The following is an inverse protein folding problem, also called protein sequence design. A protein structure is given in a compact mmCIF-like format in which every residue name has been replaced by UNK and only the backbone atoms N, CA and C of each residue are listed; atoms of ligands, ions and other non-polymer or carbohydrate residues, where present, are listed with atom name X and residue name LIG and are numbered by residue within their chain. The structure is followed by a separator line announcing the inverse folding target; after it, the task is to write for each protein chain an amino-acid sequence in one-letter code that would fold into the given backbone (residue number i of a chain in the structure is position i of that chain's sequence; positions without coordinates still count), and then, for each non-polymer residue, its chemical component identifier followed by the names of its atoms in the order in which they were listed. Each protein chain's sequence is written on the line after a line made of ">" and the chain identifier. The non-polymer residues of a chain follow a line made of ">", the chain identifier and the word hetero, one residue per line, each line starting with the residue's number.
data_IF_296262085978
#
_entry.id   IF_296262085978
#
_cell.length_a   1.000
_cell.length_b   1.000
_cell.length_c   1.000
_cell.angle_alpha   90.00
_cell.angle_beta   90.00
_cell.angle_gamma   90.00
#
_symmetry.space_group_name_H-M   'P 1'
#
loop_
_entity.id
_entity.type
_entity.pdbx_description
1 polymer ?
#
# COMPACT_ATOMS: atom_id res chain seq x y z
N UNK A 1 -6.96 1.47 -33.30
CA UNK A 1 -5.14 1.66 -34.03
C UNK A 1 -5.43 0.86 -34.89
N UNK A 2 -5.35 1.02 -36.00
CA UNK A 2 -4.93 -0.17 -37.38
C UNK A 2 -3.96 -0.77 -36.83
N UNK A 3 -3.44 -1.83 -36.70
CA UNK A 3 -2.51 -2.89 -36.60
C UNK A 3 -1.50 -2.17 -38.17
N UNK A 4 -0.50 -1.85 -38.05
CA UNK A 4 0.77 -1.73 -39.01
C UNK A 4 1.90 -1.92 -38.60
N UNK A 5 2.18 -3.19 -38.35
CA UNK A 5 3.22 -4.28 -37.91
C UNK A 5 3.31 -4.85 -39.62
N UNK A 6 2.43 -4.96 -40.01
CA UNK A 6 3.09 -6.07 -41.34
C UNK A 6 3.47 -4.65 -42.25
N UNK A 7 2.92 -3.70 -42.47
CA UNK A 7 3.75 -2.34 -43.33
C UNK A 7 4.89 -2.02 -42.96
N UNK A 8 5.56 -2.41 -41.27
CA UNK A 8 6.66 -2.17 -41.20
C UNK A 8 7.50 -3.20 -41.29
N UNK A 9 7.05 -4.27 -41.47
CA UNK A 9 7.91 -5.69 -42.24
C UNK A 9 8.96 -5.64 -43.24
N UNK A 10 7.22 -5.19 -43.92
CA UNK A 10 7.77 -4.71 -45.68
C UNK A 10 8.90 -4.13 -45.84
N UNK A 11 8.68 -2.91 -45.04
CA UNK A 11 9.49 -1.60 -44.77
C UNK A 11 10.83 -2.05 -44.77
N UNK A 12 11.41 -3.15 -43.85
CA UNK A 12 12.35 -4.23 -42.79
C UNK A 12 13.14 -4.59 -44.45
N UNK A 13 12.55 -5.44 -45.09
CA UNK A 13 12.73 -6.60 -45.82
C UNK A 13 13.58 -5.26 -47.04
N UNK A 14 13.33 -4.27 -47.72
CA UNK A 14 13.79 -3.21 -48.50
C UNK A 14 14.84 -2.92 -48.03
N UNK A 15 15.80 -2.67 -47.03
CA UNK A 15 16.79 -1.72 -46.51
C UNK A 15 17.70 -2.82 -45.85
N UNK A 16 18.85 -3.15 -46.48
CA UNK A 16 19.77 -3.66 -46.00
C UNK A 16 20.62 -3.63 -45.32
N UNK A 17 20.21 -2.54 -44.32
CA UNK A 17 20.78 -2.04 -43.11
C UNK A 17 20.09 -2.90 -41.59
N UNK A 18 20.39 -3.89 -41.49
CA UNK A 18 20.17 -4.65 -40.32
C UNK A 18 21.24 -3.60 -39.41
N UNK A 19 20.87 -3.41 -38.81
CA UNK A 19 21.51 -2.16 -37.15
C UNK A 19 21.25 -3.45 -36.28
N UNK A 20 21.72 -4.55 -36.43
CA UNK A 20 21.50 -5.35 -35.02
C UNK A 20 22.17 -4.74 -33.70
N UNK A 21 20.76 -4.16 -33.27
CA UNK A 21 20.86 -3.34 -32.06
C UNK A 21 21.14 -4.68 -31.03
N UNK A 22 21.82 -4.98 -30.14
CA UNK A 22 22.42 -5.80 -29.50
C UNK A 22 21.58 -5.31 -28.17
N UNK A 23 20.27 -5.36 -28.17
CA UNK A 23 20.06 -4.99 -26.54
C UNK A 23 20.44 -6.12 -25.42
N UNK A 24 21.40 -6.10 -25.13
CA UNK A 24 22.13 -6.68 -24.04
C UNK A 24 20.89 -6.21 -22.81
N UNK A 25 20.29 -7.62 -23.00
CA UNK A 25 19.68 -8.29 -21.72
C UNK A 25 20.46 -7.82 -20.37
N UNK A 26 21.05 -6.85 -20.55
CA UNK A 26 21.50 -6.47 -19.00
C UNK A 26 20.18 -6.17 -17.48
N UNK A 27 20.64 -6.59 -16.58
CA UNK A 27 19.73 -6.92 -15.45
C UNK A 27 18.55 -5.36 -14.95
N UNK A 28 18.16 -4.83 -15.92
CA UNK A 28 17.79 -3.11 -15.62
C UNK A 28 16.78 -3.30 -14.56
N UNK A 29 17.03 -2.67 -13.44
CA UNK A 29 16.47 -2.38 -12.12
C UNK A 29 15.79 -4.13 -11.63
N UNK A 30 16.74 -5.02 -12.28
CA UNK A 30 15.51 -6.23 -11.25
C UNK A 30 15.80 -6.56 -10.19
N UNK A 31 16.70 -6.10 -9.33
CA UNK A 31 16.36 -6.26 -7.93
C UNK A 31 15.13 -5.35 -6.92
N UNK A 32 15.26 -4.07 -7.95
CA UNK A 32 13.74 -3.05 -7.88
C UNK A 32 12.93 -3.79 -8.11
N UNK A 33 12.49 -4.26 -9.07
CA UNK A 33 11.22 -4.77 -9.75
C UNK A 33 11.19 -6.18 -8.66
N UNK A 34 12.01 -6.91 -8.30
CA UNK A 34 11.81 -7.96 -7.05
C UNK A 34 11.26 -7.37 -6.22
N UNK A 35 11.66 -6.06 -5.48
CA UNK A 35 11.17 -5.49 -4.01
C UNK A 35 9.85 -5.41 -4.29
N UNK A 36 9.34 -4.40 -5.40
CA UNK A 36 8.31 -4.11 -5.76
C UNK A 36 7.06 -4.89 -5.84
N UNK A 37 7.25 -5.94 -6.22
CA UNK A 37 6.50 -7.29 -6.64
C UNK A 37 6.39 -7.61 -5.40
N UNK A 38 7.41 -8.04 -4.10
CA UNK A 38 7.58 -8.58 -3.05
C UNK A 38 6.49 -7.47 -1.96
N UNK A 39 6.91 -6.21 -2.66
CA UNK A 39 5.25 -5.14 -1.34
C UNK A 39 4.36 -5.45 -2.22
N UNK A 40 3.86 -5.17 -3.21
CA UNK A 40 2.86 -5.51 -3.65
C UNK A 40 1.90 -6.95 -3.22
N UNK A 41 2.81 -8.42 -3.18
CA UNK A 41 2.26 -9.12 -3.19
C UNK A 41 1.58 -9.20 -1.29
N UNK A 42 2.58 -8.55 -0.72
CA UNK A 42 2.56 -8.78 0.98
C UNK A 42 0.91 -7.54 0.89
N UNK A 43 0.82 -6.60 0.31
CA UNK A 43 -0.45 -5.44 0.07
C UNK A 43 -1.56 -6.67 0.06
N UNK A 44 -1.41 -7.44 -0.99
CA UNK A 44 -2.35 -7.89 -1.30
C UNK A 44 -2.91 -8.96 -0.81
N UNK A 45 -1.81 -9.84 0.20
CA UNK A 45 -2.49 -10.75 1.03
C UNK A 45 -2.51 -10.00 2.38
N UNK A 46 -2.02 -8.75 2.80
CA UNK A 46 -3.11 -7.79 3.99
C UNK A 46 -4.88 -7.92 3.50
N UNK A 47 -4.92 -7.21 2.27
CA UNK A 47 -6.53 -7.24 1.69
C UNK A 47 -6.97 -8.86 1.96
N UNK A 48 -6.58 -9.76 1.20
CA UNK A 48 -7.15 -11.08 1.79
C UNK A 48 -7.04 -11.02 2.61
N UNK A 49 -6.33 -11.31 4.08
CA UNK A 49 -6.48 -11.01 5.65
C UNK A 49 -7.63 -10.49 6.05
N UNK A 50 -7.93 -9.18 5.65
CA UNK A 50 -8.95 -8.16 5.67
C UNK A 50 -10.31 -8.72 5.36
N UNK A 51 -10.29 -8.99 4.70
CA UNK A 51 -11.54 -9.94 3.93
C UNK A 51 -11.85 -11.14 5.25
N UNK A 52 -10.89 -11.90 5.16
CA UNK A 52 -11.29 -13.06 6.42
C UNK A 52 -11.27 -12.46 7.72
N UNK A 53 -10.72 -11.02 8.21
CA UNK A 53 -11.33 -10.52 9.32
C UNK A 53 -12.72 -9.73 9.23
N UNK A 54 -13.43 -9.36 8.31
CA UNK A 54 -14.55 -9.15 8.32
C UNK A 54 -15.73 -10.56 7.97
N UNK A 55 -15.41 -11.82 7.51
CA UNK A 55 -16.31 -12.85 7.89
C UNK A 55 -15.73 -13.51 9.04
N UNK A 56 -14.95 -13.25 10.22
CA UNK A 56 -14.94 -13.68 11.55
C UNK A 56 -15.35 -12.72 12.38
N UNK A 57 -15.60 -11.27 11.86
CA UNK A 57 -16.40 -10.28 12.83
C UNK A 57 -17.73 -10.67 12.66
N UNK A 58 -18.15 -11.17 11.06
CA UNK A 58 -19.43 -11.65 11.42
C UNK A 58 -19.86 -12.62 11.59
N UNK A 59 -19.36 -13.71 11.67
CA UNK A 59 -19.66 -14.96 12.73
C UNK A 59 -19.44 -14.69 14.11
N UNK A 60 -18.91 -13.85 14.90
CA UNK A 60 -18.71 -13.46 16.24
C UNK A 60 -19.57 -13.08 16.51
N UNK A 61 -20.49 -11.93 15.62
CA UNK A 61 -21.37 -10.96 16.10
C UNK A 61 -23.04 -11.71 15.93
N UNK A 62 -23.04 -13.16 15.08
CA UNK A 62 -23.78 -14.21 14.54
C UNK A 62 -24.57 -14.86 16.12
N UNK A 63 -23.50 -15.25 16.60
CA UNK A 63 -23.47 -15.93 17.97
C UNK A 63 -23.70 -15.60 19.02
N UNK A 64 -24.43 -15.19 20.80
CA UNK A 64 -24.51 -14.97 21.78
C UNK A 64 -23.18 -14.86 22.26
N UNK A 65 -22.88 -16.61 22.43
CA UNK A 65 -21.22 -16.90 22.50
C UNK A 65 -20.24 -17.92 21.53
N UNK A 66 -19.74 -16.60 20.53
CA UNK A 66 -18.91 -17.73 19.39
C UNK A 66 -18.25 -17.96 20.29
N UNK A 67 -17.55 -19.57 18.86
CA UNK A 67 -16.79 -20.73 19.08
C UNK A 67 -14.83 -19.75 19.72
N UNK A 68 -14.59 -20.26 20.65
CA UNK A 68 -13.06 -19.89 20.98
C UNK A 68 -12.31 -20.18 19.91
N UNK A 69 -12.39 -21.32 18.92
CA UNK A 69 -11.25 -20.90 17.54
C UNK A 69 -11.45 -19.92 16.83
N UNK A 70 -12.85 -19.08 16.91
CA UNK A 70 -12.90 -18.41 15.72
C UNK A 70 -12.54 -17.32 16.15
N UNK A 71 -12.37 -16.89 17.64
CA UNK A 71 -11.39 -15.95 18.06
C UNK A 71 -10.30 -15.82 18.28
N UNK A 72 -9.37 -17.07 18.15
CA UNK A 72 -8.36 -17.49 18.05
C UNK A 72 -7.90 -17.37 16.99
N UNK A 73 -8.43 -17.56 15.62
CA UNK A 73 -8.17 -17.60 14.09
C UNK A 73 -8.27 -16.21 13.51
N UNK A 74 -9.11 -15.30 14.94
CA UNK A 74 -9.05 -13.58 14.30
C UNK A 74 -7.86 -13.20 14.70
N UNK A 75 -7.08 -13.31 16.28
CA UNK A 75 -6.06 -12.80 16.71
C UNK A 75 -5.03 -13.42 15.90
N UNK A 76 -4.84 -14.38 15.42
CA UNK A 76 -4.11 -14.76 13.94
C UNK A 76 -3.72 -13.96 12.63
N UNK A 77 -5.14 -13.69 12.38
CA UNK A 77 -5.19 -12.78 10.86
C UNK A 77 -4.67 -11.62 11.77
N UNK A 78 -5.27 -10.85 12.81
CA UNK A 78 -4.48 -9.91 13.60
C UNK A 78 -3.22 -9.87 13.33
N UNK A 79 -2.73 -10.19 13.90
CA UNK A 79 -1.06 -10.73 14.18
C UNK A 79 -0.35 -10.55 12.69
N UNK A 80 -1.13 -11.15 11.62
CA UNK A 80 -0.66 -11.72 10.26
C UNK A 80 -0.61 -10.43 9.45
N UNK A 81 -1.72 -9.67 9.46
CA UNK A 81 -1.97 -7.84 9.10
C UNK A 81 -0.71 -7.32 9.80
N UNK A 82 -0.79 -7.01 10.96
CA UNK A 82 0.02 -5.99 11.21
C UNK A 82 1.91 -6.53 10.65
N UNK A 83 2.17 -8.05 11.27
CA UNK A 83 3.51 -8.06 10.51
C UNK A 83 4.34 -7.98 9.44
N UNK A 84 2.99 -8.31 8.44
CA UNK A 84 3.23 -8.40 6.62
C UNK A 84 3.22 -6.25 7.00
N UNK A 85 2.40 -5.67 7.04
CA UNK A 85 2.07 -4.17 7.43
C UNK A 85 3.56 -3.15 7.90
N UNK A 86 4.05 -3.92 8.71
CA UNK A 86 5.16 -3.87 9.30
C UNK A 86 6.27 -3.74 8.50
N UNK A 87 6.35 -4.72 7.82
CA UNK A 87 7.21 -5.43 6.58
C UNK A 87 6.94 -4.20 5.01
N UNK A 88 5.82 -3.93 4.70
CA UNK A 88 5.46 -3.41 3.96
C UNK A 88 5.85 -1.86 3.85
N UNK A 89 6.09 -1.43 5.36
CA UNK A 89 6.31 -0.15 6.02
C UNK A 89 7.87 0.29 5.58
N UNK A 90 8.48 -0.51 6.13
CA UNK A 90 9.86 -0.91 6.27
C UNK A 90 9.71 -0.61 4.67
N UNK A 91 10.10 -2.17 3.94
CA UNK A 91 10.36 -1.59 2.97
C UNK A 91 9.92 -0.47 1.77
N UNK A 92 8.91 0.11 1.96
CA UNK A 92 8.28 1.89 1.50
C UNK A 92 9.74 2.62 1.94
N UNK A 93 9.81 2.77 3.12
CA UNK A 93 10.77 3.64 3.68
C UNK A 93 12.25 3.11 3.34
N UNK A 94 12.41 2.03 3.11
CA UNK A 94 13.99 1.83 2.61
C UNK A 94 14.05 2.76 0.46
N UNK A 95 12.76 2.25 0.05
CA UNK A 95 12.85 2.63 -1.15
C UNK A 95 12.76 4.19 -1.38
N UNK A 96 11.89 4.93 -0.69
CA UNK A 96 11.78 6.35 -0.34
C UNK A 96 13.42 7.16 0.18
N UNK A 97 13.92 6.08 0.52
CA UNK A 97 15.33 6.53 0.94
C UNK A 97 16.46 6.43 -0.69
N UNK A 98 16.34 5.10 -0.73
CA UNK A 98 16.90 5.14 -2.25
C UNK A 98 16.69 6.61 -3.47
N UNK A 99 15.35 6.84 -3.28
CA UNK A 99 14.92 7.91 -4.16
C UNK A 99 15.54 9.22 -3.77
N UNK A 100 15.99 9.62 -2.46
CA UNK A 100 16.41 10.66 -1.91
C UNK A 100 17.55 11.09 -2.50
N UNK A 101 18.53 9.78 -1.76
CA UNK A 101 20.33 9.82 -1.96
C UNK A 101 20.47 9.69 -3.57
N UNK A 102 19.92 9.64 -4.72
CA UNK A 102 20.23 10.23 -6.05
C UNK A 102 20.25 11.76 -6.79
N UNK A 103 20.65 12.54 -5.82
CA UNK A 103 20.78 13.85 -5.71
C UNK A 103 21.26 15.02 -6.85
N UNK A 104 22.05 13.88 -7.68
CA UNK A 104 22.71 14.83 -8.73
C UNK A 104 21.51 14.53 -10.18
N UNK A 105 21.47 13.19 -10.38
CA UNK A 105 20.79 12.81 -11.50
C UNK A 105 18.88 13.24 -11.76
N UNK A 106 18.68 14.49 -11.50
CA UNK A 106 17.18 14.33 -11.49
C UNK A 106 16.18 14.03 -12.58
N UNK A 107 16.97 13.78 -13.81
CA UNK A 107 15.79 13.57 -14.68
C UNK A 107 16.20 12.05 -15.42
N UNK A 108 16.79 11.06 -14.27
CA UNK A 108 16.81 9.85 -14.70
C UNK A 108 15.54 9.00 -15.14
N UNK A 109 15.72 8.11 -15.74
CA UNK A 109 14.21 7.21 -16.20
C UNK A 109 14.12 6.30 -14.80
N UNK A 110 15.22 6.12 -14.41
CA UNK A 110 15.17 5.02 -13.21
C UNK A 110 14.38 5.85 -11.63
N UNK A 111 14.85 6.92 -11.59
CA UNK A 111 14.40 7.77 -10.65
C UNK A 111 13.02 7.92 -10.95
N UNK A 112 12.78 7.98 -12.17
CA UNK A 112 10.80 8.25 -12.41
C UNK A 112 10.26 7.09 -11.88
N UNK A 113 11.14 6.29 -12.70
CA UNK A 113 10.01 4.52 -12.63
C UNK A 113 9.84 4.23 -10.83
N UNK A 114 10.96 4.78 -10.40
CA UNK A 114 10.73 4.05 -8.99
C UNK A 114 10.29 5.36 -8.05
N UNK A 115 10.24 6.80 -8.32
CA UNK A 115 9.43 7.23 -7.64
C UNK A 115 7.64 7.03 -7.93
N UNK A 116 7.62 6.65 -9.31
CA UNK A 116 5.87 6.10 -9.58
C UNK A 116 5.65 4.95 -8.85
N UNK A 117 6.36 3.61 -8.59
CA UNK A 117 6.35 2.72 -8.27
C UNK A 117 6.16 2.91 -6.88
N UNK A 118 6.81 3.35 -6.16
CA UNK A 118 7.02 3.60 -4.28
C UNK A 118 5.62 4.71 -4.56
N UNK A 119 5.33 5.67 -5.27
CA UNK A 119 3.59 6.17 -5.29
C UNK A 119 2.70 5.20 -5.18
N UNK A 120 2.78 4.22 -6.00
CA UNK A 120 1.40 3.84 -6.62
C UNK A 120 1.28 2.84 -5.28
N UNK A 121 2.41 1.63 -4.69
CA UNK A 121 2.69 1.38 -3.78
C UNK A 121 2.22 1.85 -1.90
N UNK A 122 2.97 2.81 -1.97
CA UNK A 122 1.98 3.82 -0.78
C UNK A 122 0.94 3.91 -0.83
N UNK A 123 0.42 4.43 -1.81
CA UNK A 123 -1.26 4.91 -1.97
C UNK A 123 -2.21 3.55 -1.95
N UNK A 124 -1.80 2.30 -2.24
CA UNK A 124 -2.07 1.03 -2.32
C UNK A 124 -2.30 0.07 -0.59
N UNK A 125 -1.10 0.66 -0.54
CA UNK A 125 -1.27 0.33 1.11
C UNK A 125 -1.67 0.79 2.07
N UNK A 126 -1.87 2.44 2.10
CA UNK A 126 -2.77 3.55 2.34
C UNK A 126 -4.41 3.06 1.97
N UNK A 127 -4.44 2.84 1.39
CA UNK A 127 -5.51 2.22 0.52
C UNK A 127 -6.73 0.83 1.63
N UNK A 128 -5.70 -0.23 1.69
CA UNK A 128 -6.00 -1.73 2.22
C UNK A 128 -6.12 -1.33 3.60
N UNK A 129 -5.08 -0.80 4.24
CA UNK A 129 -5.56 -0.04 6.24
C UNK A 129 -6.50 0.93 6.29
N UNK A 130 -6.84 1.55 5.30
CA UNK A 130 -7.79 2.21 5.48
C UNK A 130 -9.10 1.25 6.03
N UNK A 131 -9.27 0.49 4.58
CA UNK A 131 -10.30 -0.41 5.26
C UNK A 131 -10.22 -1.27 6.11
N UNK A 132 -9.16 -1.59 6.41
CA UNK A 132 -8.89 -2.23 7.79
C UNK A 132 -9.69 -1.91 9.04
N UNK A 133 -9.06 -0.51 9.10
CA UNK A 133 -9.51 0.50 10.29
C UNK A 133 -10.86 0.47 9.94
N UNK A 134 -11.25 0.94 8.97
CA UNK A 134 -12.90 0.80 9.00
C UNK A 134 -13.43 -0.62 9.09
N UNK A 135 -13.37 -1.22 8.82
CA UNK A 135 -13.42 -2.96 9.51
C UNK A 135 -13.53 -3.30 10.70
N UNK A 136 -12.32 -2.71 11.43
CA UNK A 136 -12.36 -2.82 12.55
C UNK A 136 -13.28 -1.80 13.65
N UNK A 137 -13.71 -0.71 12.87
CA UNK A 137 -14.77 0.45 14.03
C UNK A 137 -16.01 -0.24 13.34
N UNK A 138 -16.31 -0.58 12.19
CA UNK A 138 -17.84 -0.98 12.05
C UNK A 138 -17.99 -2.24 12.82
N UNK A 139 -16.82 -3.24 13.38
CA UNK A 139 -17.05 -4.22 14.44
C UNK A 139 -17.11 -3.34 15.84
N UNK A 140 -16.42 -2.57 16.31
CA UNK A 140 -16.53 -2.00 17.57
C UNK A 140 -18.17 -1.36 17.60
N UNK A 141 -18.68 -0.56 16.81
CA UNK A 141 -19.81 -0.22 16.97
C UNK A 141 -21.23 -1.18 16.65
N UNK A 142 -20.76 -2.06 16.12
CA UNK A 142 -21.90 -3.38 16.18
C UNK A 142 -21.38 -4.20 17.30
N UNK A 143 -20.18 -4.18 18.04
CA UNK A 143 -20.58 -4.55 19.51
C UNK A 143 -20.96 -4.00 20.46
N UNK A 144 -20.76 -2.43 20.63
CA UNK A 144 -21.45 -1.89 21.32
C UNK A 144 -23.21 -1.41 20.90
N UNK A 145 -23.69 -1.95 20.04
CA UNK A 145 -24.65 -2.28 19.84
C UNK A 145 -25.59 -3.21 20.47
N UNK A 146 -24.39 -4.27 20.45
CA UNK A 146 -25.05 -5.65 20.86
C UNK A 146 -25.46 -5.02 22.67
N UNK A 147 -24.04 -4.65 22.64
CA UNK A 147 -24.26 -4.27 24.23
C UNK A 147 -25.14 -3.73 24.98
N UNK A 148 -25.31 -2.84 24.41
CA UNK A 148 -26.79 -1.97 25.00
C UNK A 148 -27.88 -2.39 24.49
N UNK A 149 -28.36 -3.41 23.54
CA UNK A 149 -29.28 -4.84 23.21
C UNK A 149 -29.32 -5.44 24.64
N UNK A 150 -28.46 -5.94 25.00
CA UNK A 150 -28.36 -6.57 26.51
C UNK A 150 -28.18 -6.13 27.34
N UNK A 151 -27.95 -5.14 27.86
CA UNK A 151 -28.55 -3.72 29.12
C UNK A 151 -29.91 -3.56 29.13
N UNK A 152 -30.93 -3.48 28.21
CA UNK A 152 -32.18 -3.34 28.02
C UNK A 152 -32.73 -4.78 28.26
N UNK A 153 -32.09 -5.66 28.10
CA UNK A 153 -32.99 -6.75 28.29
C UNK A 153 -32.55 -7.63 29.41
N UNK A 154 -31.74 -6.69 30.52
CA UNK A 154 -31.82 -6.66 31.96
C UNK A 154 -32.39 -5.89 32.66
N UNK A 155 -32.88 -4.57 32.06
CA UNK A 155 -33.77 -3.71 33.00
C UNK A 155 -32.67 -2.39 32.69
N UNK A 156 -31.80 -2.11 32.00
CA UNK A 156 -31.25 -0.95 32.86
C UNK A 156 -30.69 -0.48 30.64
N UNK A 157 -31.62 0.94 30.88
CA UNK A 157 -31.78 1.54 29.85
C UNK A 157 -30.25 2.23 29.87
N UNK A 158 -29.72 3.04 29.08
CA UNK A 158 -28.78 3.53 28.82
C UNK A 158 -28.22 3.96 27.87
N UNK A 159 -28.29 5.21 27.62
CA UNK A 159 -27.96 5.97 26.54
C UNK A 159 -26.76 6.05 25.71
N UNK A 160 -26.38 6.83 24.75
CA UNK A 160 -24.83 6.01 24.04
C UNK A 160 -24.08 6.76 24.38
N UNK A 161 -23.79 8.01 25.23
CA UNK A 161 -22.74 8.64 25.62
C UNK A 161 -22.26 7.59 27.11
N UNK A 162 -23.52 6.87 27.96
CA UNK A 162 -23.64 6.71 28.91
C UNK A 162 -22.59 5.33 28.59
N UNK A 163 -23.06 4.61 27.78
CA UNK A 163 -22.58 3.22 27.48
C UNK A 163 -21.13 3.68 26.81
N UNK A 164 -20.60 5.00 26.37
CA UNK A 164 -19.11 4.95 25.80
C UNK A 164 -18.78 4.79 27.40
N UNK A 165 -18.98 6.06 28.15
CA UNK A 165 -18.41 6.28 29.42
C UNK A 165 -17.89 4.87 30.28
N UNK A 166 -19.07 3.94 29.75
CA UNK A 166 -18.66 2.43 30.37
C UNK A 166 -17.71 1.82 29.90
N UNK A 167 -17.92 1.75 28.58
CA UNK A 167 -16.41 1.23 27.93
C UNK A 167 -15.37 2.11 28.06
N UNK A 168 -15.09 3.16 28.08
CA UNK A 168 -13.83 4.14 28.23
C UNK A 168 -13.22 3.91 29.57
N UNK A 169 -14.33 3.54 30.64
CA UNK A 169 -13.75 2.94 32.42
C UNK A 169 -12.66 1.57 32.67
N UNK A 170 -12.96 0.66 31.33
CA UNK A 170 -11.75 -0.41 31.41
C UNK A 170 -12.66 -1.15 32.33
N UNK A 171 -13.76 -0.91 33.34
CA UNK A 171 -13.83 -1.81 34.35
C UNK A 171 -15.16 -2.77 34.46
N UNK A 172 -15.15 -3.71 33.91
CA UNK A 172 -15.85 -5.27 33.14
C UNK A 172 -17.13 -4.83 34.67
N UNK A 173 -17.01 -4.70 35.70
CA UNK A 173 -17.66 -4.76 36.76
C UNK A 173 -18.84 -3.49 36.80
N UNK A 174 -18.55 -2.17 35.92
CA UNK A 174 -19.22 -1.54 35.41
C UNK A 174 -20.50 -1.80 34.90
N UNK A 175 -20.82 -2.71 34.00
CA UNK A 175 -22.04 -3.56 33.17
C UNK A 175 -22.71 -4.61 34.55
N UNK A 176 -21.90 -4.65 35.80
CA UNK A 176 -22.98 -5.72 36.89
C UNK A 176 -23.36 -5.13 37.74
N UNK A 177 -22.72 -4.30 38.35
CA UNK A 177 -23.14 -3.69 39.82
C UNK A 177 -24.49 -3.35 40.09
N UNK A 178 -25.61 -2.69 39.17
CA UNK A 178 -26.20 -2.68 39.52
C UNK A 178 -27.59 -3.22 38.78
N UNK A 179 -27.07 -4.81 38.23
CA UNK A 179 -28.51 -5.57 37.93
C UNK A 179 -28.57 -6.87 38.99
N UNK A 180 -29.07 -6.92 39.17
CA UNK A 180 -29.58 -8.32 39.91
C UNK A 180 -29.56 -9.68 39.33
N UNK A 181 -28.80 -10.28 39.51
CA UNK A 181 -28.86 -11.67 38.55
C UNK A 181 -29.49 -12.91 39.07
N UNK A 182 -30.91 -12.59 39.32
CA UNK A 182 -31.75 -13.68 39.41
C UNK A 182 -32.03 -14.71 38.46
N UNK A 183 -32.50 -13.92 37.27
CA UNK A 183 -32.85 -14.83 36.28
C UNK A 183 -31.79 -15.25 35.18
N UNK A 184 -31.65 -16.81 34.86
CA UNK A 184 -31.09 -17.14 33.72
C UNK A 184 -30.85 -16.39 32.59
N UNK A 185 -31.81 -15.56 32.37
CA UNK A 185 -31.53 -14.41 31.15
C UNK A 185 -31.26 -13.28 31.38
N UNK A 186 -31.04 -12.89 32.45
CA UNK A 186 -30.10 -12.23 33.33
C UNK A 186 -28.62 -12.23 32.98
N UNK A 187 -28.59 -13.83 33.55
CA UNK A 187 -26.97 -14.04 33.61
C UNK A 187 -26.37 -14.17 32.39
N UNK A 188 -27.52 -15.03 30.99
CA UNK A 188 -26.64 -14.66 30.10
C UNK A 188 -26.08 -13.81 29.29
N UNK A 189 -27.08 -13.01 29.15
CA UNK A 189 -26.90 -11.43 29.01
C UNK A 189 -25.52 -10.52 29.67
N UNK A 190 -25.53 -10.84 30.75
CA UNK A 190 -24.31 -10.54 31.30
C UNK A 190 -22.61 -11.02 30.87
N UNK A 191 -22.96 -12.37 30.64
CA UNK A 191 -21.43 -12.89 30.22
C UNK A 191 -22.00 -12.31 28.60
N UNK A 192 -22.70 -12.64 27.55
CA UNK A 192 -22.56 -11.91 26.67
C UNK A 192 -21.70 -10.54 26.58
N UNK A 193 -22.19 -9.63 27.63
CA UNK A 193 -21.80 -8.43 27.39
C UNK A 193 -20.01 -8.28 27.69
N UNK A 194 -19.83 -8.80 28.61
CA UNK A 194 -18.09 -9.74 29.07
C UNK A 194 -17.65 -9.99 28.47
N UNK A 195 -18.06 -10.71 27.29
CA UNK A 195 -17.54 -11.24 26.38
C UNK A 195 -17.29 -10.56 25.01
N UNK A 196 -17.88 -9.37 24.90
CA UNK A 196 -18.36 -7.98 23.65
C UNK A 196 -17.07 -7.41 24.25
N UNK A 197 -17.28 -6.97 25.45
CA UNK A 197 -16.40 -5.56 25.97
C UNK A 197 -14.94 -6.04 25.75
N UNK A 198 -14.77 -7.61 26.27
CA UNK A 198 -13.42 -8.30 25.99
C UNK A 198 -12.91 -7.95 24.83
N UNK A 199 -13.73 -7.72 23.29
CA UNK A 199 -13.96 -7.99 22.11
C UNK A 199 -13.46 -6.72 21.69
N UNK A 200 -13.93 -5.58 21.90
CA UNK A 200 -13.99 -3.96 22.10
C UNK A 200 -12.63 -4.07 22.65
N UNK A 201 -11.89 -3.96 23.74
CA UNK A 201 -11.20 -3.64 24.26
C UNK A 201 -9.29 -4.31 23.60
N UNK A 202 -9.29 -5.87 22.38
CA UNK A 202 -8.56 -5.96 21.65
C UNK A 202 -8.45 -5.50 20.58
N UNK A 203 -9.69 -5.09 20.28
CA UNK A 203 -10.03 -3.89 18.97
C UNK A 203 -9.04 -2.30 19.38
N UNK A 204 -9.50 -1.98 20.31
CA UNK A 204 -9.56 -0.87 20.56
C UNK A 204 -7.53 -0.87 20.84
N UNK A 205 -6.61 -1.73 21.57
CA UNK A 205 -5.49 -1.94 21.49
C UNK A 205 -4.67 -2.20 19.41
N UNK A 206 -5.51 -3.27 18.64
CA UNK A 206 -5.07 -3.12 17.29
C UNK A 206 -4.85 -1.61 16.57
N UNK A 207 -6.34 -0.73 17.24
CA UNK A 207 -6.22 0.09 16.36
C UNK A 207 -5.35 1.61 16.85
N UNK A 208 -5.02 1.26 18.40
CA UNK A 208 -3.99 2.06 18.27
C UNK A 208 -2.72 2.01 17.83
N UNK A 209 -2.39 0.57 17.53
CA UNK A 209 -1.15 -0.19 17.05
C UNK A 209 -1.20 0.42 15.64
N UNK A 210 -2.48 0.44 14.70
CA UNK A 210 -2.46 1.31 13.63
C UNK A 210 -2.63 2.31 13.70
N UNK A 211 -2.91 3.52 14.56
CA UNK A 211 -2.73 4.47 14.57
C UNK A 211 -1.33 5.21 14.27
N UNK A 212 -0.51 4.70 14.73
CA UNK A 212 1.17 5.00 14.40
C UNK A 212 1.62 4.69 13.41
N UNK A 213 0.99 3.58 12.50
CA UNK A 213 1.58 3.41 10.79
C UNK A 213 0.30 4.46 10.08
N UNK A 214 -0.59 5.06 11.10
CA UNK A 214 -1.27 6.01 9.44
C UNK A 214 -0.23 7.19 10.03
N UNK A 215 -0.11 7.41 11.15
CA UNK A 215 0.38 8.88 10.57
C UNK A 215 1.71 8.68 10.15
N UNK A 216 2.84 7.90 10.31
CA UNK A 216 3.66 7.34 9.22
C UNK A 216 3.45 7.44 7.71
N UNK A 217 2.39 6.69 7.18
CA UNK A 217 1.52 6.81 5.81
C UNK A 217 1.02 8.15 5.62
N UNK A 218 0.82 8.98 6.32
CA UNK A 218 0.37 10.08 6.17
C UNK A 218 1.67 11.41 5.66
N UNK A 219 2.32 11.14 6.54
CA UNK A 219 3.17 11.62 6.21
C UNK A 219 4.68 11.56 4.41
N UNK A 220 4.58 9.97 4.25
CA UNK A 220 4.52 9.50 3.27
C UNK A 220 3.77 9.49 2.16
N UNK A 221 2.37 9.53 1.95
CA UNK A 221 1.39 10.02 1.28
C UNK A 221 1.55 11.65 0.70
N UNK A 222 1.55 12.57 1.87
CA UNK A 222 1.59 13.53 1.87
C UNK A 222 3.00 14.51 1.33
N UNK A 223 3.97 13.91 1.37
CA UNK A 223 5.14 14.28 0.55
C UNK A 223 5.20 14.02 -1.07
N UNK A 224 4.32 12.97 -1.35
CA UNK A 224 4.07 12.82 -2.68
C UNK A 224 3.54 14.09 -3.71
N UNK A 225 2.46 14.64 -2.87
CA UNK A 225 1.72 14.93 -3.55
C UNK A 225 1.45 16.08 -4.75
N UNK A 226 2.58 15.81 -5.43
CA UNK A 226 3.04 16.85 -6.74
C UNK A 226 3.41 16.39 -7.87
N UNK A 227 3.52 14.58 -7.80
CA UNK A 227 4.34 13.76 -8.41
C UNK A 227 3.59 13.33 -9.41
N UNK A 228 2.35 12.69 -8.94
CA UNK A 228 1.89 11.54 -9.79
C UNK A 228 0.98 12.02 -10.92
N UNK A 229 0.18 13.06 -10.34
CA UNK A 229 -0.34 14.03 -11.92
C UNK A 229 0.72 14.43 -13.25
N UNK A 230 1.52 13.69 -13.29
CA UNK A 230 2.69 14.25 -14.32
C UNK A 230 2.69 12.83 -15.26
N UNK A 231 1.27 11.74 -15.92
CA UNK A 231 2.11 11.51 -16.60
C UNK A 231 2.57 12.32 -17.80
N UNK A 232 1.82 13.76 -17.93
CA UNK A 232 2.30 14.99 -18.97
C UNK A 232 3.79 15.04 -18.79
N UNK A 233 3.87 15.50 -17.14
CA UNK A 233 5.04 16.32 -17.06
C UNK A 233 6.39 15.09 -17.36
N UNK A 234 6.36 13.48 -16.97
CA UNK A 234 6.94 12.40 -17.06
C UNK A 234 7.53 12.10 -18.73
N UNK A 235 6.39 12.40 -19.87
CA UNK A 235 6.33 12.89 -21.01
C UNK A 235 6.74 13.73 -22.09
N UNK A 236 7.15 14.96 -21.36
CA UNK A 236 7.24 16.08 -21.83
C UNK A 236 9.12 15.97 -21.24
N UNK A 237 9.55 15.88 -20.02
CA UNK A 237 10.73 15.37 -19.61
C UNK A 237 11.19 14.50 -20.17
N UNK A 238 11.01 13.25 -20.87
CA UNK A 238 11.38 12.53 -21.79
C UNK A 238 11.70 12.51 -23.17
N UNK A 239 10.44 13.26 -23.69
CA UNK A 239 10.54 14.14 -25.21
C UNK A 239 11.84 15.29 -24.97
N UNK A 240 12.47 15.94 -23.97
CA UNK A 240 13.63 16.31 -23.74
C UNK A 240 14.89 15.84 -23.61
N UNK A 241 14.45 14.82 -22.72
CA UNK A 241 15.57 13.95 -22.89
C UNK A 241 15.95 13.36 -24.93
N UNK A 242 15.35 12.79 -25.04
CA UNK A 242 15.07 12.40 -26.24
C UNK A 242 15.64 13.74 -27.49
N UNK A 243 15.48 14.99 -27.35
CA UNK A 243 15.73 15.76 -28.12
C UNK A 243 17.15 16.33 -27.85
N UNK A 244 17.46 16.67 -26.44
CA UNK A 244 18.83 16.91 -26.04
C UNK A 244 19.70 15.88 -26.44
N UNK A 245 19.81 14.58 -26.89
CA UNK A 245 20.24 13.32 -26.89
C UNK A 245 20.28 12.97 -28.82
N UNK A 246 19.23 13.91 -29.38
CA UNK A 246 19.50 13.96 -30.79
C UNK A 246 20.40 15.34 -30.91
N UNK A 247 20.49 16.06 -30.21
CA UNK A 247 21.60 17.37 -30.43
C UNK A 247 22.57 16.76 -30.07
N UNK A 248 23.15 16.03 -29.39
CA UNK A 248 24.54 15.45 -28.72
C UNK A 248 25.10 14.26 -30.43
N UNK A 249 23.85 13.91 -30.30
CA UNK A 249 24.34 12.63 -32.15
C UNK A 249 24.62 13.79 -33.16
N UNK A 250 23.89 14.64 -33.58
CA UNK A 250 23.84 15.56 -34.07
C UNK A 250 25.46 16.62 -34.30
N UNK A 251 26.08 16.76 -33.10
CA UNK A 251 27.23 17.22 -32.78
C UNK A 251 28.33 16.58 -32.88
N UNK A 252 28.29 14.90 -32.44
CA UNK A 252 29.21 13.89 -32.53
C UNK A 252 29.19 13.94 -33.92
N UNK A 253 28.16 13.80 -35.01
CA UNK A 253 28.70 13.70 -36.67
C UNK A 253 29.07 14.50 -36.99
N UNK A 254 29.31 15.83 -36.44
CA UNK A 254 29.74 16.93 -37.27
C UNK A 254 31.71 16.90 -36.57
N UNK A 255 31.64 16.48 -34.99
CA UNK A 255 33.14 16.20 -35.21
C UNK A 255 33.81 14.79 -35.82
N UNK A 256 32.87 13.97 -36.29
CA UNK A 256 33.72 13.13 -36.65
C UNK A 256 33.80 13.32 -38.24
N UNK A 257 32.50 13.88 -38.85
CA UNK A 257 33.29 14.35 -40.07
C UNK A 257 34.21 15.76 -40.25
N UNK A 258 34.81 16.45 -39.36
CA UNK A 258 35.42 17.92 -39.03
C UNK A 258 37.07 16.57 -38.68
N UNK A 259 37.20 15.64 -38.31
CA UNK A 259 38.19 14.77 -37.65
C UNK A 259 38.61 13.69 -38.83
N UNK A 260 37.66 13.39 -39.77
CA UNK A 260 38.00 12.98 -41.30
C UNK A 260 38.34 13.77 -42.00
N UNK A 261 37.95 14.77 -42.29
CA UNK A 261 38.62 15.88 -43.12
C UNK A 261 40.31 15.98 -42.78
N UNK A 262 40.53 16.07 -41.12
CA UNK A 262 41.21 16.58 -40.56
C UNK A 262 42.80 15.53 -40.92
N UNK A 263 42.29 14.11 -41.18
CA UNK A 263 42.77 12.94 -41.21
C UNK A 263 43.65 13.20 -42.46
N UNK A 264 42.56 13.69 -43.47
CA UNK A 264 42.74 13.79 -45.16
C UNK A 264 44.02 14.52 -45.06
N UNK A 265 43.59 15.55 -44.44
CA UNK A 265 44.92 16.81 -44.72
C UNK A 265 46.03 16.20 -43.93
N UNK A 266 46.44 15.36 -42.97
CA UNK A 266 47.18 14.94 -42.60
C UNK A 266 48.08 14.41 -43.40
N UNK A 267 47.43 13.09 -43.37
CA UNK A 267 47.68 12.35 -44.37
C UNK A 267 48.27 12.83 -45.62
N UNK A 268 47.40 13.31 -46.30
CA UNK A 268 48.02 14.32 -47.71
C UNK A 268 49.51 15.29 -47.39
N UNK A 269 49.86 15.81 -46.06
CA UNK A 269 51.13 16.50 -45.68
C UNK A 269 52.01 15.48 -45.45
N UNK A 270 51.72 14.12 -44.76
CA UNK A 270 52.98 13.14 -44.66
C UNK A 270 53.56 12.09 -45.60
N UNK A 271 52.69 12.08 -47.21
CA UNK A 271 53.22 11.50 -48.11
C UNK A 271 53.79 12.26 -49.13
#
# INVERSE_FOLDING_TARGET
>A
MRDRLQDLREFNENNDEEATVTVEHDHFMEDFFHQVEEIRLLIDKIGENVEDVKKKHSIILSAPNPEGKTKEELEELTLAIRKDANKVQTMLKAMERECKDEGENQGSVNLRIRKTQHSTLSRKFASVMTEYNETQILFRDRSKGRIQRQLEITGKTTTDDELEEMLESGNPAIFTSDIISDSQITRQALNEIESRHKDIMKLEVSIRELHEMFMDMAMLVEHQGEMINNIETNVVNAAEYVGRAKEETKKAVRYQSKARRKMFIILICVT
#
